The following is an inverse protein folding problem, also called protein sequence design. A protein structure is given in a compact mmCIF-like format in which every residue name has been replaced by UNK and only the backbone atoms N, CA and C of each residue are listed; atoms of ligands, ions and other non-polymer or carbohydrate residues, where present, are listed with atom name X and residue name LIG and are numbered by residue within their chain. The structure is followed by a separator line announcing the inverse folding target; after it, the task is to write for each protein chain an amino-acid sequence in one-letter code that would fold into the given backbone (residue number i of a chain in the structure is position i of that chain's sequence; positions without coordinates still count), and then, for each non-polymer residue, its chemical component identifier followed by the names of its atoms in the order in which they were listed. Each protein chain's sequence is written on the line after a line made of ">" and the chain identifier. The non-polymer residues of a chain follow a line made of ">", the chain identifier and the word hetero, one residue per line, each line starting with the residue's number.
data_IF_972295642050
#
_entry.id   IF_972295642050
#
_cell.length_a   1.000
_cell.length_b   1.000
_cell.length_c   1.000
_cell.angle_alpha   90.00
_cell.angle_beta   90.00
_cell.angle_gamma   90.00
#
_symmetry.space_group_name_H-M   'P 1'
#
loop_
_entity.id
_entity.type
_entity.pdbx_description
1 polymer ?
#
# COMPACT_ATOMS: atom_id res chain seq x y z
N UNK A 1 24.10 -11.44 21.43
CA UNK A 1 23.97 -11.72 20.41
C UNK A 1 23.09 -12.25 20.35
N UNK A 2 22.02 -12.78 20.83
CA UNK A 2 20.64 -12.75 20.79
C UNK A 2 19.92 -11.90 20.50
N UNK A 3 20.22 -10.71 21.21
CA UNK A 3 19.26 -9.58 21.30
C UNK A 3 19.83 -8.81 20.07
N UNK A 4 20.95 -9.02 19.73
CA UNK A 4 21.17 -8.39 18.51
C UNK A 4 20.50 -8.55 17.00
N UNK A 5 20.42 -10.02 16.98
CA UNK A 5 19.36 -10.34 15.92
C UNK A 5 18.26 -9.89 16.17
N UNK A 6 17.74 -10.17 17.45
CA UNK A 6 16.22 -10.06 17.40
C UNK A 6 15.78 -8.45 17.26
N UNK A 7 16.96 -7.52 17.74
CA UNK A 7 16.85 -6.33 17.51
C UNK A 7 16.96 -5.60 15.98
N UNK A 8 17.69 -6.52 15.02
CA UNK A 8 17.66 -6.32 13.74
C UNK A 8 16.57 -7.03 13.00
N UNK A 9 16.02 -7.87 13.52
CA UNK A 9 14.95 -8.55 12.76
C UNK A 9 13.36 -7.30 12.81
N UNK A 10 13.43 -6.86 13.79
CA UNK A 10 12.51 -6.12 14.40
C UNK A 10 12.61 -4.41 13.91
N UNK A 11 14.21 -4.18 13.83
CA UNK A 11 14.10 -3.03 12.32
C UNK A 11 13.89 -2.89 10.83
N UNK A 12 13.80 -4.07 11.13
CA UNK A 12 13.42 -4.64 9.26
C UNK A 12 12.27 -4.83 9.73
N UNK A 13 11.43 -5.16 10.58
CA UNK A 13 9.91 -5.09 10.85
C UNK A 13 9.30 -4.12 10.18
N UNK A 14 10.02 -3.04 11.44
CA UNK A 14 9.74 -1.35 12.04
C UNK A 14 9.32 -1.00 10.45
N UNK A 15 10.63 -1.05 9.54
CA UNK A 15 10.84 -0.38 8.15
C UNK A 15 9.96 -0.86 6.91
N UNK A 16 9.56 -2.23 7.42
CA UNK A 16 9.28 -2.69 6.15
C UNK A 16 7.22 -2.45 6.14
N UNK A 17 6.95 -2.08 7.93
CA UNK A 17 5.89 -2.02 8.07
C UNK A 17 5.96 0.05 7.34
N UNK A 18 6.77 0.64 7.85
CA UNK A 18 6.73 1.91 7.54
C UNK A 18 6.42 2.64 6.01
N UNK A 19 7.14 1.57 5.21
CA UNK A 19 7.75 1.48 4.08
C UNK A 19 6.64 0.94 2.81
N UNK A 20 5.29 -0.03 3.69
CA UNK A 20 4.12 -0.05 3.43
C UNK A 20 3.16 1.13 3.57
N UNK A 21 3.03 1.65 4.73
CA UNK A 21 2.00 2.70 4.97
C UNK A 21 2.48 3.72 3.94
N UNK A 22 3.64 3.97 3.66
CA UNK A 22 3.77 4.98 2.83
C UNK A 22 3.45 4.81 1.38
N UNK A 23 3.43 3.43 0.90
CA UNK A 23 3.10 3.12 -0.56
C UNK A 23 1.38 3.03 -0.54
N UNK A 24 0.91 2.55 0.80
CA UNK A 24 -0.40 2.56 0.82
C UNK A 24 -1.04 4.21 0.77
N UNK A 25 -0.23 4.73 1.90
CA UNK A 25 -0.48 6.05 1.17
C UNK A 25 -0.45 7.14 -0.07
N UNK A 26 0.49 6.41 -0.79
CA UNK A 26 0.63 7.16 -1.97
C UNK A 26 -0.33 6.51 -2.96
N UNK A 27 -0.77 5.34 -2.96
CA UNK A 27 -1.80 4.39 -3.56
C UNK A 27 -3.20 4.74 -3.81
N UNK A 28 -3.57 5.23 -1.89
CA UNK A 28 -4.84 6.24 -2.17
C UNK A 28 -4.85 7.59 -2.84
N UNK A 29 -3.49 8.26 -2.58
CA UNK A 29 -3.60 9.61 -2.99
C UNK A 29 -4.10 9.79 -4.67
N UNK A 30 -3.36 8.26 -5.38
CA UNK A 30 -3.49 8.12 -6.76
C UNK A 30 -4.49 7.81 -6.77
N UNK A 31 -5.34 6.92 -6.61
CA UNK A 31 -7.06 6.59 -6.85
C UNK A 31 -7.43 7.41 -6.14
N UNK A 32 -7.29 8.93 -5.51
CA UNK A 32 -8.15 9.83 -5.47
C UNK A 32 -8.35 10.97 -6.73
N UNK A 33 -7.43 11.15 -7.07
CA UNK A 33 -6.78 11.98 -8.23
C UNK A 33 -7.88 11.32 -9.25
N UNK A 34 -7.41 9.82 -9.47
CA UNK A 34 -8.14 8.84 -10.84
C UNK A 34 -9.84 8.92 -10.93
N UNK A 35 -9.97 8.98 -9.70
CA UNK A 35 -11.42 8.85 -9.19
C UNK A 35 -12.21 10.51 -9.41
N UNK A 36 -11.62 11.51 -9.10
CA UNK A 36 -11.83 13.24 -9.81
C UNK A 36 -11.58 13.16 -11.26
N UNK A 37 -10.90 12.51 -11.64
CA UNK A 37 -10.79 12.28 -13.00
C UNK A 37 -11.96 11.73 -13.85
N UNK A 38 -12.26 10.50 -13.40
CA UNK A 38 -13.59 9.76 -13.92
C UNK A 38 -14.77 10.24 -13.06
N UNK A 39 -14.90 11.18 -12.38
CA UNK A 39 -16.05 11.95 -12.25
C UNK A 39 -16.48 13.03 -13.28
N UNK A 40 -15.68 13.21 -13.86
CA UNK A 40 -15.80 13.99 -14.91
C UNK A 40 -16.58 13.52 -16.19
N UNK A 41 -17.69 14.45 -16.92
CA UNK A 41 -18.10 13.56 -18.41
C UNK A 41 -17.26 12.94 -18.85
N UNK A 42 -16.24 13.89 -19.38
CA UNK A 42 -14.82 12.99 -20.44
C UNK A 42 -14.16 12.18 -19.72
N UNK A 43 -13.58 11.83 -18.29
CA UNK A 43 -13.46 10.79 -18.05
C UNK A 43 -14.35 9.62 -17.77
N UNK A 44 -15.71 10.03 -17.32
CA UNK A 44 -16.86 8.90 -16.96
C UNK A 44 -16.82 7.98 -18.53
N UNK A 45 -16.43 8.15 -19.29
CA UNK A 45 -16.46 7.70 -20.77
C UNK A 45 -15.10 7.54 -21.24
N UNK A 46 -14.10 7.49 -20.27
CA UNK A 46 -12.18 6.59 -20.74
C UNK A 46 -12.32 5.62 -20.25
N UNK A 47 -11.81 4.60 -20.82
CA UNK A 47 -12.26 3.14 -20.75
C UNK A 47 -10.37 3.15 -19.80
N UNK A 48 -9.90 3.38 -20.40
CA UNK A 48 -8.76 3.25 -19.93
C UNK A 48 -8.85 3.97 -18.42
N UNK A 49 -9.18 5.08 -18.18
CA UNK A 49 -9.23 5.47 -16.47
C UNK A 49 -9.67 4.39 -15.23
N UNK A 50 -10.52 3.55 -16.14
CA UNK A 50 -11.46 2.24 -15.43
C UNK A 50 -10.25 1.21 -15.04
N UNK A 51 -9.07 0.81 -16.16
CA UNK A 51 -8.43 -0.17 -16.16
C UNK A 51 -7.35 0.71 -14.78
N UNK A 52 -7.03 1.83 -15.19
CA UNK A 52 -5.97 1.76 -14.25
C UNK A 52 -6.09 2.14 -12.62
N UNK A 53 -7.68 2.77 -12.59
CA UNK A 53 -8.50 2.15 -11.36
C UNK A 53 -8.57 1.17 -10.94
N UNK A 54 -8.34 -0.02 -11.69
CA UNK A 54 -8.48 -1.47 -10.93
C UNK A 54 -7.46 -1.92 -10.45
N UNK A 55 -6.19 -1.70 -11.32
CA UNK A 55 -4.58 -1.34 -10.99
C UNK A 55 -4.21 -1.52 -9.77
N UNK A 56 -4.40 0.01 -9.76
CA UNK A 56 -4.28 0.56 -8.55
C UNK A 56 -4.85 0.07 -6.94
N UNK A 57 -6.24 -0.24 -7.46
CA UNK A 57 -7.18 -1.01 -6.32
C UNK A 57 -6.42 -2.38 -5.77
N UNK A 58 -5.73 -2.85 -6.94
CA UNK A 58 -4.80 -4.04 -7.03
C UNK A 58 -3.99 -3.86 -6.25
N UNK A 59 -3.23 -3.15 -6.88
CA UNK A 59 -1.69 -2.87 -5.78
C UNK A 59 -2.05 -2.73 -4.24
N UNK A 60 -2.98 -1.50 -4.05
CA UNK A 60 -3.50 -1.54 -2.69
C UNK A 60 -3.45 -2.45 -2.03
N UNK A 61 -4.77 -3.56 -2.90
CA UNK A 61 -4.74 -4.98 -1.89
C UNK A 61 -3.84 -5.48 -1.50
N UNK A 62 -2.42 -5.63 -2.45
CA UNK A 62 -1.31 -6.15 -2.25
C UNK A 62 -0.97 -5.61 -0.64
N UNK A 63 -0.36 -4.44 -1.03
CA UNK A 63 0.46 -3.32 -0.13
C UNK A 63 0.15 -4.10 1.22
N UNK A 64 -1.71 -3.27 1.74
CA UNK A 64 -2.39 -3.87 2.81
C UNK A 64 -1.69 -4.97 3.23
N UNK A 65 -1.97 -6.49 2.50
CA UNK A 65 -1.48 -7.68 3.05
C UNK A 65 -0.14 -7.87 3.51
N UNK A 66 0.77 -7.24 2.67
CA UNK A 66 1.93 -7.23 2.79
C UNK A 66 2.14 -6.07 5.03
N UNK A 67 1.18 -4.96 4.94
CA UNK A 67 1.88 -4.58 5.93
C UNK A 67 1.13 -4.82 6.92
N UNK A 68 -0.38 -5.77 6.90
CA UNK A 68 -0.82 -6.58 7.87
C UNK A 68 0.46 -7.59 8.05
N UNK A 69 0.98 -8.26 7.63
CA UNK A 69 1.69 -9.65 7.37
C UNK A 69 2.66 -9.21 8.25
N UNK A 70 3.29 -7.77 7.95
CA UNK A 70 4.50 -7.47 8.85
C UNK A 70 4.26 -6.75 9.98
N UNK A 71 2.96 -6.42 10.56
CA UNK A 71 2.52 -5.54 11.71
C UNK A 71 2.25 -6.95 12.38
N UNK A 72 1.64 -8.06 12.21
CA UNK A 72 1.55 -9.24 12.76
C UNK A 72 2.92 -9.49 12.83
N UNK A 73 4.18 -9.72 12.24
CA UNK A 73 4.94 -10.56 12.74
C UNK A 73 5.83 -10.02 13.89
N UNK A 74 5.25 -8.08 13.71
CA UNK A 74 5.95 -7.05 14.73
C UNK A 74 5.49 -7.28 15.86
N UNK A 75 4.42 -7.75 15.87
CA UNK A 75 3.48 -7.75 17.16
C UNK A 75 3.56 -9.07 17.80
N UNK A 76 4.27 -10.41 17.32
CA UNK A 76 4.36 -11.40 17.96
C UNK A 76 6.28 -11.76 18.09
N UNK A 77 6.82 -10.58 17.55
CA UNK A 77 8.19 -10.14 17.86
C UNK A 77 8.31 -10.36 19.80
#
# INVERSE_FOLDING_TARGET
>A
EEQKELNKKRKKLERRVADCEAEIEQTEAAIAILEARMATPEGASDMSLYEQHQKLKEQLDRVMEEWDAATVELENH
#
